data_IF_371258180190
#
_entry.id   IF_371258180190
#
_cell.length_a   1.000
_cell.length_b   1.000
_cell.length_c   1.000
_cell.angle_alpha   90.00
_cell.angle_beta   90.00
_cell.angle_gamma   90.00
#
_symmetry.space_group_name_H-M   'P 1'
#
loop_
_entity.id
_entity.type
_entity.pdbx_description
1 polymer ?
#
# COMPACT_ATOMS: atom_id res chain seq x y z
N UNK A 1 -11.86 -15.63 12.08
CA UNK A 1 -12.92 -14.81 12.60
C UNK A 1 -13.99 -15.86 12.87
N UNK A 2 -14.67 -16.93 12.28
CA UNK A 2 -15.56 -17.54 13.04
C UNK A 2 -15.21 -18.70 14.35
N UNK A 3 -13.74 -19.20 14.42
CA UNK A 3 -13.25 -19.42 15.40
C UNK A 3 -13.53 -18.76 16.60
N UNK A 4 -12.61 -18.01 16.65
CA UNK A 4 -12.71 -16.61 17.58
C UNK A 4 -13.70 -16.27 17.85
N UNK A 5 -15.05 -16.10 17.43
CA UNK A 5 -15.93 -16.16 18.02
C UNK A 5 -16.62 -17.86 18.79
N UNK A 6 -16.12 -18.75 18.22
CA UNK A 6 -16.79 -20.06 19.03
C UNK A 6 -15.94 -19.86 20.21
N UNK A 7 -14.51 -19.98 20.05
CA UNK A 7 -13.98 -19.35 21.76
C UNK A 7 -14.60 -18.68 22.44
N UNK A 8 -14.95 -17.64 21.99
CA UNK A 8 -15.72 -16.97 23.03
C UNK A 8 -16.44 -17.17 23.67
N UNK A 9 -17.62 -17.71 22.92
CA UNK A 9 -18.96 -18.62 22.78
C UNK A 9 -18.78 -19.48 23.73
N UNK A 10 -17.64 -20.00 24.26
CA UNK A 10 -17.85 -21.07 25.02
C UNK A 10 -17.45 -20.69 26.11
N UNK A 11 -16.67 -19.10 26.62
CA UNK A 11 -16.23 -18.86 27.39
C UNK A 11 -17.05 -18.05 28.32
N UNK A 12 -17.83 -17.16 27.44
CA UNK A 12 -18.55 -15.99 27.87
C UNK A 12 -20.06 -16.24 27.25
N UNK A 13 -20.53 -16.73 26.39
CA UNK A 13 -21.84 -17.37 26.19
C UNK A 13 -21.94 -16.43 25.02
N UNK A 14 -21.25 -15.05 24.72
CA UNK A 14 -21.74 -14.31 23.42
C UNK A 14 -21.20 -14.53 22.60
N UNK A 15 -22.00 -14.58 21.40
CA UNK A 15 -21.94 -14.63 20.31
C UNK A 15 -21.10 -13.22 19.33
N UNK A 16 -21.27 -12.41 19.74
CA UNK A 16 -21.11 -11.08 19.54
C UNK A 16 -19.81 -10.60 19.33
N UNK A 17 -19.55 -10.18 18.06
CA UNK A 17 -17.64 -9.98 17.53
C UNK A 17 -17.33 -8.84 18.49
N UNK A 18 -18.03 -8.33 18.84
CA UNK A 18 -17.95 -6.59 19.06
C UNK A 18 -17.74 -6.71 20.36
N UNK A 19 -18.20 -7.77 20.98
CA UNK A 19 -17.69 -8.15 22.67
C UNK A 19 -17.41 -9.40 23.06
N UNK A 20 -15.70 -9.15 22.68
CA UNK A 20 -14.83 -10.17 23.00
C UNK A 20 -13.99 -10.17 24.11
N UNK A 21 -14.15 -11.00 25.30
CA UNK A 21 -13.85 -10.79 26.32
C UNK A 21 -12.33 -11.79 26.42
N UNK A 22 -12.38 -13.05 26.06
CA UNK A 22 -11.73 -13.53 26.30
C UNK A 22 -10.12 -13.42 25.31
N UNK A 23 -9.15 -12.93 26.03
CA UNK A 23 -8.07 -12.79 25.03
C UNK A 23 -7.47 -13.57 23.89
N UNK A 24 -7.48 -15.04 24.13
CA UNK A 24 -7.16 -15.61 22.87
C UNK A 24 -8.22 -15.46 21.85
N UNK A 25 -9.36 -15.24 21.59
CA UNK A 25 -10.64 -15.01 20.91
C UNK A 25 -9.87 -13.85 20.22
N UNK A 26 -9.46 -12.58 21.15
CA UNK A 26 -9.07 -11.24 20.01
C UNK A 26 -7.67 -11.32 19.43
N UNK A 27 -6.61 -12.53 19.87
CA UNK A 27 -5.68 -12.53 19.36
C UNK A 27 -5.87 -13.20 17.65
N UNK A 28 -6.91 -14.52 18.11
CA UNK A 28 -7.53 -14.86 17.01
C UNK A 28 -7.62 -14.18 15.72
N UNK A 29 -9.10 -13.49 16.38
CA UNK A 29 -9.16 -12.11 15.77
C UNK A 29 -8.58 -11.72 14.97
N UNK A 30 -7.33 -10.81 15.70
CA UNK A 30 -6.57 -10.12 14.93
C UNK A 30 -5.79 -10.71 13.66
N UNK A 31 -5.35 -11.82 14.17
CA UNK A 31 -4.47 -12.56 13.47
C UNK A 31 -5.12 -13.37 12.02
N UNK A 32 -6.47 -13.38 11.79
CA UNK A 32 -7.19 -13.46 11.02
C UNK A 32 -7.87 -12.53 10.31
N UNK A 33 -8.10 -11.16 10.78
CA UNK A 33 -8.50 -9.76 9.79
C UNK A 33 -6.78 -9.80 9.36
N UNK A 34 -5.52 -9.55 9.58
CA UNK A 34 -4.20 -9.41 9.58
C UNK A 34 -3.99 -9.99 8.12
N UNK A 35 -4.02 -11.29 8.55
CA UNK A 35 -4.19 -12.66 7.54
C UNK A 35 -5.03 -12.00 5.95
N UNK A 36 -6.09 -11.39 6.01
CA UNK A 36 -6.91 -10.93 5.31
C UNK A 36 -6.22 -9.71 4.39
N UNK A 37 -5.89 -8.87 5.10
CA UNK A 37 -4.91 -7.48 5.08
C UNK A 37 -3.60 -8.23 4.48
N UNK A 38 -3.29 -9.19 4.66
CA UNK A 38 -1.55 -9.43 4.00
C UNK A 38 -0.24 -8.77 4.83
N UNK A 39 -0.88 -9.16 6.12
CA UNK A 39 -0.15 -8.37 6.86
C UNK A 39 1.16 -9.51 7.22
N UNK A 40 2.22 -9.50 7.76
CA UNK A 40 3.55 -10.45 8.40
C UNK A 40 2.96 -10.66 9.65
N UNK A 41 3.00 -11.95 9.90
CA UNK A 41 3.97 -13.37 9.25
C UNK A 41 3.18 -13.68 8.00
N UNK A 42 1.94 -13.66 8.12
CA UNK A 42 0.50 -14.15 7.00
C UNK A 42 0.56 -13.60 5.69
N UNK A 43 1.68 -13.05 4.92
CA UNK A 43 1.81 -12.16 4.25
C UNK A 43 1.71 -12.51 2.97
N UNK A 44 2.42 -14.13 2.63
CA UNK A 44 3.68 -14.49 1.47
C UNK A 44 2.37 -15.30 0.33
N UNK A 45 1.03 -15.54 0.76
CA UNK A 45 0.18 -15.54 -0.27
C UNK A 45 -0.13 -14.52 -1.02
N UNK A 46 0.03 -12.76 -0.83
CA UNK A 46 -0.40 -11.59 -1.97
C UNK A 46 0.46 -11.42 -2.99
N UNK A 47 1.92 -11.53 -2.28
CA UNK A 47 2.75 -11.55 -3.72
C UNK A 47 2.70 -12.50 -4.65
N UNK A 48 2.52 -14.02 -4.75
CA UNK A 48 2.13 -14.74 -5.67
C UNK A 48 1.05 -14.69 -5.82
N UNK A 49 -0.15 -14.54 -5.37
CA UNK A 49 -1.38 -14.13 -5.72
C UNK A 49 -1.14 -13.09 -6.74
N UNK A 50 -0.56 -11.87 -6.35
CA UNK A 50 -0.69 -10.33 -7.40
C UNK A 50 0.40 -11.18 -8.86
N UNK A 51 1.14 -11.92 -8.19
CA UNK A 51 2.53 -12.25 -9.48
C UNK A 51 1.23 -13.38 -10.48
N UNK A 52 0.82 -14.28 -10.22
CA UNK A 52 -0.03 -15.03 -11.27
C UNK A 52 -1.74 -14.61 -11.77
N UNK A 53 -1.75 -12.94 -11.43
CA UNK A 53 -3.05 -12.63 -12.02
C UNK A 53 -2.81 -11.30 -12.76
N UNK A 54 -3.62 -11.33 -13.94
CA UNK A 54 -3.98 -9.60 -14.81
C UNK A 54 -3.15 -8.32 -13.58
N UNK A 55 -3.27 -7.42 -14.33
CA UNK A 55 -3.06 -6.42 -13.77
C UNK A 55 -4.49 -5.77 -13.56
N UNK A 56 -5.95 -6.06 -14.17
CA UNK A 56 -7.18 -5.25 -13.37
C UNK A 56 -7.36 -5.92 -12.64
N UNK A 57 -6.99 -7.41 -12.31
CA UNK A 57 -7.44 -8.07 -11.22
C UNK A 57 -6.47 -7.94 -9.77
N UNK A 58 -5.06 -7.72 -10.34
CA UNK A 58 -4.16 -7.03 -9.11
C UNK A 58 -4.89 -5.80 -8.58
N UNK A 59 -5.09 -4.83 -9.34
CA UNK A 59 -6.11 -3.10 -8.91
C UNK A 59 -7.45 -3.51 -8.21
N UNK A 60 -8.01 -4.27 -8.40
CA UNK A 60 -9.01 -4.99 -7.28
C UNK A 60 -8.38 -5.57 -6.27
N UNK A 61 -7.50 -6.11 -6.37
CA UNK A 61 -6.87 -7.11 -5.15
C UNK A 61 -6.45 -5.88 -4.29
N UNK A 62 -5.74 -5.05 -4.79
CA UNK A 62 -4.69 -4.21 -3.92
C UNK A 62 -6.17 -2.94 -3.50
N UNK A 63 -7.43 -2.77 -4.09
CA UNK A 63 -8.25 -0.99 -3.67
C UNK A 63 -9.41 -2.37 -3.25
N UNK A 64 -9.96 -3.05 -3.24
CA UNK A 64 -11.34 -3.17 -2.91
C UNK A 64 -11.35 -4.41 -2.18
N UNK A 65 -10.58 -4.91 -2.22
CA UNK A 65 -10.41 -6.45 -1.26
C UNK A 65 -9.70 -5.71 -0.12
N UNK A 66 -8.99 -4.70 -0.44
CA UNK A 66 -8.73 -4.24 1.33
C UNK A 66 -9.86 -3.46 2.68
N UNK A 67 -10.97 -2.67 1.69
CA UNK A 67 -12.19 -2.40 2.18
C UNK A 67 -12.75 -2.93 3.23
N UNK A 68 -13.01 -4.29 3.05
CA UNK A 68 -13.77 -5.10 4.21
C UNK A 68 -12.93 -5.39 5.61
N UNK A 69 -12.06 -5.79 5.32
CA UNK A 69 -11.00 -6.10 6.25
C UNK A 69 -10.91 -4.93 6.97
N UNK A 70 -10.02 -4.03 6.66
CA UNK A 70 -9.90 -3.04 6.55
C UNK A 70 -11.45 -1.95 7.91
N UNK A 71 -12.64 -2.13 6.94
CA UNK A 71 -13.71 -1.54 8.29
C UNK A 71 -14.03 -2.27 9.14
N UNK A 72 -13.98 -3.67 9.15
CA UNK A 72 -13.57 -4.82 10.06
C UNK A 72 -12.96 -4.43 11.43
N UNK A 73 -11.54 -4.52 10.99
CA UNK A 73 -10.50 -3.90 11.92
C UNK A 73 -10.97 -2.38 12.54
N UNK A 74 -11.38 -1.82 12.03
CA UNK A 74 -11.74 0.11 12.76
C UNK A 74 -13.12 -0.70 13.39
N UNK A 75 -14.08 -1.26 13.45
CA UNK A 75 -15.64 -1.70 14.32
C UNK A 75 -15.23 -1.86 15.46
N UNK A 76 -13.79 -3.23 15.14
CA UNK A 76 -13.35 -3.78 15.95
C UNK A 76 -12.35 -3.53 17.10
N UNK A 77 -11.68 -2.17 16.65
CA UNK A 77 -10.39 -1.99 17.21
C UNK A 77 -10.52 -2.04 18.62
N UNK A 78 -11.30 -1.89 19.57
CA UNK A 78 -11.55 -2.46 20.79
C UNK A 78 -11.33 -3.54 21.24
N UNK A 79 -11.72 -4.54 20.57
CA UNK A 79 -11.54 -5.86 20.77
C UNK A 79 -9.97 -6.66 19.99
N UNK A 80 -9.40 -5.87 19.30
CA UNK A 80 -8.53 -6.43 18.54
C UNK A 80 -6.93 -6.43 20.25
N UNK A 81 -6.25 -7.19 19.81
CA UNK A 81 -5.00 -7.29 21.04
C UNK A 81 -3.92 -6.02 20.69
N UNK A 82 -3.97 -5.45 21.36
CA UNK A 82 -2.57 -3.94 20.90
C UNK A 82 -1.41 -4.74 20.74
N UNK A 83 -1.19 -5.35 21.55
CA UNK A 83 0.21 -6.23 21.31
C UNK A 83 0.27 -6.96 20.38
N UNK A 84 -0.54 -8.01 19.59
CA UNK A 84 -0.28 -8.66 18.32
C UNK A 84 -0.86 -7.46 16.86
N UNK A 85 -1.33 -6.50 17.15
CA UNK A 85 -1.97 -5.69 16.04
C UNK A 85 -0.94 -4.91 15.62
N UNK A 86 0.40 -4.70 16.34
CA UNK A 86 1.73 -3.10 16.82
C UNK A 86 2.60 -4.21 16.44
N UNK A 87 2.61 -5.28 16.54
CA UNK A 87 3.82 -6.67 16.21
C UNK A 87 3.47 -6.84 14.83
N UNK A 88 2.59 -7.26 14.16
CA UNK A 88 2.19 -7.36 13.24
C UNK A 88 2.33 -6.02 11.79
N UNK A 89 2.17 -5.29 12.86
CA UNK A 89 2.51 -4.03 11.94
C UNK A 89 3.88 -3.39 11.26
N UNK A 90 4.80 -3.78 12.92
CA UNK A 90 5.85 -3.46 12.64
C UNK A 90 6.70 -4.25 11.63
N UNK A 91 6.44 -5.96 11.56
CA UNK A 91 6.72 -6.75 10.89
C UNK A 91 6.41 -6.18 9.50
N UNK A 92 5.29 -6.03 9.43
CA UNK A 92 4.65 -5.96 8.13
C UNK A 92 5.78 -4.58 7.15
N UNK A 93 6.22 -3.81 8.27
CA UNK A 93 6.84 -2.77 7.33
C UNK A 93 8.13 -2.82 6.85
N UNK A 94 8.66 -3.72 8.18
CA UNK A 94 9.94 -4.08 7.53
C UNK A 94 10.35 -5.05 6.61
N UNK A 95 8.99 -5.99 6.83
CA UNK A 95 9.58 -7.26 5.71
C UNK A 95 8.76 -6.88 4.17
N UNK A 96 7.75 -5.57 4.21
CA UNK A 96 7.64 -5.07 2.89
C UNK A 96 8.54 -3.93 2.13
N UNK A 97 9.28 -3.54 3.33
CA UNK A 97 10.10 -2.60 2.83
C UNK A 97 11.51 -3.27 1.91
N UNK A 98 12.05 -4.76 2.84
CA UNK A 98 13.00 -5.23 2.42
C UNK A 98 12.91 -6.20 1.38
N UNK A 99 11.53 -6.77 1.42
CA UNK A 99 11.23 -7.66 0.82
C UNK A 99 10.62 -7.03 -1.09
N UNK A 100 10.78 -6.11 -1.60
CA UNK A 100 10.71 -5.30 -2.63
C UNK A 100 11.97 -4.86 -2.81
N UNK A 101 13.18 -4.63 -2.37
CA UNK A 101 14.11 -4.06 -2.86
C UNK A 101 14.98 -5.22 -3.59
N UNK A 102 14.85 -6.61 -3.88
CA UNK A 102 15.44 -7.41 -4.60
C UNK A 102 14.37 -8.22 -5.53
N UNK A 103 13.07 -7.30 -6.17
CA UNK A 103 12.06 -7.50 -6.79
C UNK A 103 12.72 -7.24 -8.43
N UNK A 104 12.28 -8.05 -9.28
CA UNK A 104 12.17 -7.88 -10.72
C UNK A 104 11.09 -7.17 -10.93
N UNK A 105 10.36 -7.65 -10.67
CA UNK A 105 8.73 -7.68 -11.26
C UNK A 105 7.81 -6.30 -10.76
N UNK A 106 7.09 -6.30 -11.30
CA UNK A 106 6.38 -4.85 -11.16
C UNK A 106 5.43 -4.96 -10.19
N UNK A 107 4.40 -5.96 -10.34
CA UNK A 107 3.48 -6.71 -9.50
C UNK A 107 4.03 -7.32 -8.00
N UNK A 108 5.24 -7.93 -8.44
CA UNK A 108 5.64 -8.08 -6.68
C UNK A 108 6.22 -6.92 -5.72
N UNK A 109 6.46 -5.77 -6.60
CA UNK A 109 6.98 -4.52 -6.01
C UNK A 109 5.60 -3.89 -6.07
N UNK A 110 4.68 -4.11 -6.18
CA UNK A 110 3.35 -3.30 -5.76
C UNK A 110 2.92 -4.13 -4.71
N UNK A 111 3.01 -5.85 -4.50
CA UNK A 111 2.44 -5.71 -3.75
C UNK A 111 3.22 -5.89 -2.38
N UNK A 112 4.65 -5.73 -2.16
CA UNK A 112 5.47 -5.46 -0.81
C UNK A 112 5.12 -4.43 -0.33
N UNK A 113 5.12 -2.93 -1.56
CA UNK A 113 4.25 -1.94 -1.19
C UNK A 113 3.30 -1.98 -0.09
N UNK A 114 2.14 -2.61 -0.99
CA UNK A 114 0.85 -2.55 0.11
C UNK A 114 1.20 -3.48 1.44
N UNK A 115 1.91 -4.34 1.47
CA UNK A 115 2.06 -4.78 2.72
C UNK A 115 2.84 -3.55 3.79
N UNK A 116 3.75 -2.69 3.24
CA UNK A 116 4.20 -1.96 3.89
C UNK A 116 3.21 -1.06 4.52
N UNK A 117 2.15 -0.22 3.26
CA UNK A 117 1.90 0.66 3.58
C UNK A 117 0.54 -0.01 4.90
N UNK A 118 -0.52 -0.63 4.63
CA UNK A 118 -1.42 -1.49 5.17
C UNK A 118 -0.29 -1.71 7.22
N UNK A 119 0.55 -2.42 6.60
CA UNK A 119 1.59 -2.17 8.36
C UNK A 119 1.75 -1.19 8.77
N UNK A 120 1.78 -0.09 8.39
CA UNK A 120 1.81 0.94 9.16
C UNK A 120 0.38 1.54 9.57
N UNK A 121 -0.64 1.37 8.64
CA UNK A 121 -2.05 1.31 8.91
C UNK A 121 -2.04 0.75 10.30
N UNK A 122 -1.96 -0.70 10.56
CA UNK A 122 -2.26 -1.19 11.09
C UNK A 122 -1.68 -1.12 12.77
N UNK A 123 -0.19 -0.38 12.63
CA UNK A 123 0.28 0.64 14.24
C UNK A 123 -0.28 1.67 14.15
N UNK A 124 -1.35 2.90 13.70
CA UNK A 124 -2.14 3.33 13.88
C UNK A 124 -3.57 3.00 14.57
N UNK A 125 -3.89 2.45 13.73
CA UNK A 125 -5.05 1.52 14.63
C UNK A 125 -5.71 2.07 15.41
N UNK A 126 -4.84 1.56 16.03
CA UNK A 126 -4.84 1.06 17.59
C UNK A 126 -4.94 2.30 18.27
N UNK A 127 -4.96 4.04 17.96
CA UNK A 127 -4.16 4.82 18.22
C UNK A 127 -5.55 5.90 17.75
N UNK A 128 -5.78 6.19 16.66
CA UNK A 128 -6.90 6.69 16.08
C UNK A 128 -7.33 5.96 14.66
N UNK A 129 -8.53 5.81 14.99
CA UNK A 129 -9.28 5.00 13.52
C UNK A 129 -9.12 6.01 12.00
N UNK A 130 -9.48 7.43 12.68
CA UNK A 130 -9.53 8.67 11.79
C UNK A 130 -8.31 8.48 10.67
N UNK A 131 -7.05 8.34 11.37
CA UNK A 131 -6.12 8.25 10.96
C UNK A 131 -5.39 7.10 9.87
N UNK A 132 -6.54 5.80 10.41
CA UNK A 132 -6.18 4.73 10.05
C UNK A 132 -6.72 4.56 8.31
N UNK A 133 -8.03 5.62 8.47
CA UNK A 133 -8.50 5.58 7.55
C UNK A 133 -8.42 6.46 6.36
N UNK A 134 -7.83 7.56 6.87
CA UNK A 134 -6.87 8.58 6.11
C UNK A 134 -5.84 7.71 5.17
N UNK A 135 -5.22 6.97 5.78
CA UNK A 135 -4.28 6.67 5.47
C UNK A 135 -4.56 5.36 4.65
N UNK A 136 -5.76 4.85 4.73
CA UNK A 136 -6.12 3.80 3.86
C UNK A 136 -6.91 4.61 2.59
N UNK A 137 -7.53 5.52 2.56
CA UNK A 137 -7.93 6.31 1.19
C UNK A 137 -6.72 7.17 0.88
N UNK A 138 -5.93 7.55 0.99
CA UNK A 138 -4.64 8.37 0.54
C UNK A 138 -3.64 6.83 -0.28
N UNK A 139 -3.60 5.59 0.02
CA UNK A 139 -3.41 4.68 -0.09
C UNK A 139 -4.14 4.11 -1.85
N UNK A 140 -5.20 4.30 -1.57
CA UNK A 140 -6.01 3.69 -2.64
C UNK A 140 -5.86 5.08 -3.57
N UNK A 141 -6.06 6.04 -3.50
CA UNK A 141 -5.48 7.11 -3.94
C UNK A 141 -4.52 7.81 -5.51
N UNK A 142 -3.11 7.00 -4.62
CA UNK A 142 -2.23 6.59 -5.35
C UNK A 142 -2.10 5.91 -5.63
N UNK A 143 -1.95 4.52 -5.74
CA UNK A 143 -2.08 3.53 -6.25
C UNK A 143 -2.94 3.15 -7.67
N UNK A 144 -4.11 3.77 -7.02
CA UNK A 144 -4.91 3.39 -8.43
C UNK A 144 -4.61 3.63 -9.67
N UNK A 145 -4.16 5.13 -10.08
CA UNK A 145 -3.30 6.06 -11.14
C UNK A 145 -2.00 5.15 -11.57
N UNK A 146 -1.56 4.64 -10.76
CA UNK A 146 -0.06 3.63 -11.37
C UNK A 146 -0.69 2.37 -11.35
N UNK A 147 -1.52 1.45 -10.95
CA UNK A 147 -1.66 0.38 -11.77
C UNK A 147 -2.74 0.75 -13.07
N UNK A 148 -3.22 1.52 -13.51
CA UNK A 148 -3.89 1.73 -14.60
C UNK A 148 -2.94 2.55 -15.33
N UNK A 149 -1.70 3.24 -15.39
CA UNK A 149 -0.28 3.20 -15.83
C UNK A 149 -0.08 2.07 -16.41
N UNK A 150 -0.28 1.00 -15.63
CA UNK A 150 0.78 -0.21 -15.85
C UNK A 150 -0.17 -0.86 -16.47
N UNK A 151 -1.34 -0.98 -16.25
CA UNK A 151 -2.91 -2.05 -17.67
C UNK A 151 -2.23 -0.71 -18.96
N UNK A 152 -1.96 0.07 -18.54
CA UNK A 152 -2.55 1.03 -20.26
C UNK A 152 -0.82 0.82 -21.19
N UNK A 153 -0.01 0.78 -20.34
CA UNK A 153 1.40 0.45 -20.84
C UNK A 153 1.94 -1.50 -20.77
N UNK A 154 0.83 -1.97 -20.43
CA UNK A 154 1.61 -3.33 -20.21
C UNK A 154 2.62 -3.95 -19.92
N UNK A 155 3.41 -3.12 -19.27
CA UNK A 155 5.40 -3.25 -18.68
C UNK A 155 4.71 -4.01 -17.13
N UNK A 156 5.55 -5.51 -17.49
CA UNK A 156 5.47 -6.66 -16.21
C UNK A 156 6.80 -6.13 -15.37
N UNK A 157 8.11 -5.95 -16.22
CA UNK A 157 9.50 -5.76 -15.67
C UNK A 157 9.96 -4.62 -15.19
N UNK A 158 10.64 -4.35 -14.29
CA UNK A 158 11.66 -3.48 -14.51
C UNK A 158 12.40 -2.90 -15.37
N UNK A 159 12.46 -3.94 -16.19
CA UNK A 159 13.84 -3.22 -17.31
C UNK A 159 12.88 -3.09 -18.39
N UNK A 160 11.30 -3.21 -18.20
CA UNK A 160 10.52 -3.02 -19.55
C UNK A 160 10.15 -1.39 -19.19
N UNK A 161 10.29 -0.76 -18.06
CA UNK A 161 9.91 0.17 -17.40
C UNK A 161 11.19 1.14 -17.93
N UNK A 162 12.45 1.01 -17.99
CA UNK A 162 13.33 1.58 -18.41
C UNK A 162 12.88 2.05 -20.24
N UNK A 163 12.26 1.16 -20.61
CA UNK A 163 12.22 1.12 -22.45
C UNK A 163 10.84 1.98 -22.55
N UNK A 164 9.99 2.51 -21.43
CA UNK A 164 8.83 2.54 -21.62
C UNK A 164 8.82 4.52 -22.01
N UNK A 165 9.98 4.63 -21.64
CA UNK A 165 10.08 6.33 -22.26
C UNK A 165 10.14 6.17 -23.88
N UNK A 166 10.59 5.71 -24.08
CA UNK A 166 10.15 5.62 -25.89
C UNK A 166 8.92 5.57 -26.56
N UNK A 167 7.97 5.39 -25.53
CA UNK A 167 6.37 4.95 -26.11
C UNK A 167 5.81 5.90 -26.12
N UNK A 168 5.44 6.35 -24.17
CA UNK A 168 5.05 8.02 -24.05
C UNK A 168 5.84 8.26 -23.06
N UNK A 169 6.49 9.33 -23.33
CA UNK A 169 6.99 9.76 -21.89
C UNK A 169 6.79 10.85 -21.36
N UNK A 170 5.26 11.42 -21.47
CA UNK A 170 4.46 11.95 -20.34
C UNK A 170 4.30 11.19 -19.37
N UNK A 171 3.83 10.03 -20.12
CA UNK A 171 3.10 8.56 -19.12
C UNK A 171 4.08 8.10 -17.81
N UNK A 172 5.02 7.95 -18.61
CA UNK A 172 6.37 7.37 -17.72
C UNK A 172 6.50 8.63 -16.98
N UNK A 173 6.94 9.82 -16.63
CA UNK A 173 6.93 10.90 -15.98
C UNK A 173 5.98 10.76 -14.84
N UNK A 174 4.83 10.86 -15.68
CA UNK A 174 3.45 10.98 -14.64
C UNK A 174 3.39 9.39 -13.60
N UNK A 175 3.90 8.21 -14.15
CA UNK A 175 4.08 6.95 -13.74
C UNK A 175 5.31 7.29 -12.32
N UNK A 176 6.23 7.84 -13.09
CA UNK A 176 7.43 8.11 -12.04
C UNK A 176 7.01 9.05 -11.04
N UNK A 177 6.53 10.14 -10.88
CA UNK A 177 5.67 10.99 -9.83
C UNK A 177 4.87 10.17 -9.20
N UNK A 178 3.80 9.31 -9.68
CA UNK A 178 3.19 9.04 -8.55
C UNK A 178 3.92 7.75 -7.50
N UNK A 179 5.04 6.77 -8.20
CA UNK A 179 5.60 6.19 -7.92
C UNK A 179 6.25 6.74 -6.70
N UNK A 180 7.03 7.62 -6.79
CA UNK A 180 7.59 8.94 -5.65
C UNK A 180 6.34 9.22 -4.75
N UNK A 181 5.34 9.41 -5.17
CA UNK A 181 4.43 10.02 -3.88
C UNK A 181 3.54 8.63 -2.87
N UNK A 182 3.86 7.13 -3.86
CA UNK A 182 3.64 6.20 -3.08
C UNK A 182 4.74 6.38 -2.10
N UNK A 183 6.25 6.61 -2.39
CA UNK A 183 7.54 6.32 -1.62
C UNK A 183 7.37 7.50 -0.83
N UNK A 184 6.69 8.62 -0.48
CA UNK A 184 5.92 9.32 0.31
C UNK A 184 7.27 10.61 0.57
N UNK A 185 7.12 11.05 -0.89
CA UNK A 185 8.26 11.79 -1.10
C UNK A 185 7.72 13.17 -0.96
N UNK A 186 8.12 14.56 0.20
CA UNK A 186 7.72 15.76 -0.10
C UNK A 186 7.90 16.47 -0.99
N UNK A 187 7.29 17.52 -1.79
CA UNK A 187 5.80 17.91 -1.66
C UNK A 187 4.25 16.97 -2.12
N UNK A 188 4.77 15.36 -2.75
CA UNK A 188 3.67 14.48 -3.11
C UNK A 188 2.92 14.53 -2.35
N UNK A 189 1.76 13.78 -2.78
CA UNK A 189 0.69 13.32 -2.01
C UNK A 189 1.03 11.97 -0.62
N UNK A 190 1.36 11.58 -1.43
CA UNK A 190 2.15 10.39 -0.32
C UNK A 190 2.84 11.03 1.21
N UNK A 191 3.43 11.75 0.56
CA UNK A 191 4.48 12.83 2.11
C UNK A 191 3.41 12.90 3.51
N UNK A 192 1.92 13.05 2.91
CA UNK A 192 1.19 13.57 3.79
C UNK A 192 0.48 12.50 4.51
N UNK A 193 0.80 11.29 4.12
CA UNK A 193 0.24 9.88 4.49
C UNK A 193 1.31 9.89 6.27
N UNK A 194 2.55 9.78 5.87
CA UNK A 194 3.86 9.50 6.16
C UNK A 194 4.02 10.70 7.08
N UNK A 195 3.60 11.90 7.13
CA UNK A 195 3.60 13.03 8.17
C UNK A 195 2.50 12.41 9.23
N UNK A 196 1.34 12.86 8.50
CA UNK A 196 0.35 12.41 9.63
C UNK A 196 0.69 11.02 10.54
N UNK A 197 1.25 9.86 9.75
CA UNK A 197 1.39 9.03 10.66
C UNK A 197 2.63 9.39 11.72
N UNK A 198 3.18 10.53 10.89
CA UNK A 198 4.47 10.38 12.45
C UNK A 198 4.39 11.51 12.96
N UNK A 199 3.49 12.24 13.20
CA UNK A 199 2.53 13.08 13.82
C UNK A 199 1.87 12.44 15.09
N UNK A 200 1.17 11.58 14.47
CA UNK A 200 0.23 10.61 15.26
C UNK A 200 0.78 9.69 16.64
N UNK A 201 1.95 9.06 15.63
CA UNK A 201 2.72 8.10 16.61
C UNK A 201 3.88 9.24 17.25
N UNK A 202 4.15 9.84 17.34
CA UNK A 202 5.15 11.10 17.97
C UNK A 202 4.51 11.17 19.04
N UNK A 203 3.15 11.29 18.84
CA UNK A 203 2.43 11.99 20.42
C UNK A 203 1.78 11.10 20.64
N UNK A 204 2.30 9.87 20.40
CA UNK A 204 1.16 8.44 21.81
C UNK A 204 2.76 8.53 22.21
N UNK A 205 3.79 8.50 22.25
CA UNK A 205 5.18 8.54 22.43
C UNK A 205 5.56 7.29 22.28
N UNK A 206 5.50 6.98 21.23
CA UNK A 206 5.46 5.03 20.90
C UNK A 206 6.73 5.90 20.16
N UNK A 207 7.63 6.10 20.92
CA UNK A 207 8.98 6.52 20.19
C UNK A 207 9.61 5.42 19.77
N UNK A 208 9.88 4.33 20.47
CA UNK A 208 10.52 3.21 19.49
C UNK A 208 9.42 2.47 18.75
N UNK A 209 9.21 2.80 18.87
CA UNK A 209 7.65 2.11 17.89
C UNK A 209 8.38 3.25 16.70
N UNK A 210 7.90 4.48 16.54
CA UNK A 210 8.15 5.10 15.85
C UNK A 210 9.24 5.34 14.65
N UNK A 211 10.37 5.15 15.57
CA UNK A 211 11.45 4.80 15.42
C UNK A 211 12.12 3.94 14.21
N UNK A 212 10.90 2.55 14.73
CA UNK A 212 11.48 1.81 13.91
C UNK A 212 10.39 1.66 12.70
N UNK A 213 9.39 2.57 12.74
CA UNK A 213 8.89 2.07 11.46
C UNK A 213 9.47 3.59 10.82
N UNK A 214 9.73 4.74 11.15
CA UNK A 214 10.63 5.47 10.68
C UNK A 214 11.54 4.81 9.87
N UNK A 215 12.36 3.79 10.14
CA UNK A 215 13.70 3.38 9.28
C UNK A 215 13.06 2.62 8.30
N UNK A 216 11.67 1.91 8.56
CA UNK A 216 11.28 1.01 7.73
C UNK A 216 10.53 1.89 6.25
N UNK A 217 10.17 2.80 6.77
CA UNK A 217 9.82 3.61 5.48
C UNK A 217 10.62 4.25 5.08
N UNK A 218 11.36 4.08 5.58
CA UNK A 218 12.60 4.91 4.87
C UNK A 218 13.27 3.57 3.15
N UNK A 219 12.66 2.52 3.76
CA UNK A 219 13.02 1.10 3.17
C UNK A 219 12.26 1.22 1.98
N UNK A 220 10.65 1.23 2.17
CA UNK A 220 10.14 1.59 1.34
C UNK A 220 10.49 2.70 0.42
N UNK A 221 10.65 3.66 1.01
CA UNK A 221 11.10 4.56 0.24
C UNK A 221 12.24 4.36 -1.11
N UNK A 222 12.96 3.58 -0.35
CA UNK A 222 14.17 3.20 -0.97
C UNK A 222 14.06 2.17 -2.24
N UNK A 223 12.57 1.22 -1.82
CA UNK A 223 11.90 0.58 -3.35
C UNK A 223 11.54 1.53 -3.97
N UNK A 224 10.99 2.56 -3.68
CA UNK A 224 10.11 3.16 -4.80
C UNK A 224 11.08 4.07 -5.51
N UNK A 225 11.90 4.34 -4.83
CA UNK A 225 13.62 5.01 -5.42
C UNK A 225 14.30 4.52 -6.40
N UNK A 226 14.29 3.26 -5.77
CA UNK A 226 15.05 2.48 -6.94
C UNK A 226 14.23 2.04 -8.40
N UNK A 227 13.21 1.83 -7.95
CA UNK A 227 12.39 2.09 -9.14
C UNK A 227 12.39 2.78 -10.00
N UNK A 228 11.98 4.36 -9.54
CA UNK A 228 12.38 5.67 -9.95
C UNK A 228 13.52 5.94 -11.02
N UNK A 229 14.85 5.37 -9.90
CA UNK A 229 16.23 5.11 -10.27
C UNK A 229 16.49 4.52 -11.48
N UNK A 230 15.60 3.46 -11.62
CA UNK A 230 15.33 3.04 -12.69
C UNK A 230 14.89 3.13 -14.26
N UNK A 231 14.13 3.57 -13.80
CA UNK A 231 13.27 4.12 -14.76
C UNK A 231 14.18 5.91 -15.26
N UNK A 232 15.03 6.35 -14.20
CA UNK A 232 15.56 7.25 -14.73
C UNK A 232 16.82 7.10 -15.88
N UNK A 233 17.23 6.37 -15.15
CA UNK A 233 18.82 5.82 -15.88
C UNK A 233 18.25 5.24 -17.33
N UNK A 234 17.40 5.06 -17.27
CA UNK A 234 17.43 4.28 -18.60
C UNK A 234 16.79 5.25 -19.71
N UNK A 235 17.30 6.71 -19.66
CA UNK A 235 17.10 7.29 -20.82
C UNK A 235 18.07 6.73 -22.07
N UNK A 236 18.13 5.40 -22.39
CA UNK A 236 18.86 4.69 -23.00
C UNK A 236 18.34 5.05 -24.50
N UNK A 237 19.02 5.44 -25.13
CA UNK A 237 18.74 5.80 -26.95
C UNK A 237 18.19 4.53 -27.31
N UNK A 238 17.11 4.60 -27.68
CA UNK A 238 16.45 3.70 -28.11
C UNK A 238 16.30 4.21 -29.47
N UNK A 239 16.85 3.74 -30.06
CA UNK A 239 16.69 4.65 -31.37
C UNK A 239 15.58 3.66 -32.09
N UNK A 240 16.16 2.30 -32.39
CA UNK A 240 15.64 1.29 -32.65
C UNK A 240 13.33 1.67 -32.58
N UNK A 241 13.18 1.78 -31.40
CA UNK A 241 11.82 1.38 -31.10
C UNK A 241 11.11 2.87 -31.56
N UNK A 242 12.34 3.94 -31.53
CA UNK A 242 11.29 4.81 -31.93
C UNK A 242 11.19 4.92 -33.29
N UNK A 243 11.49 4.50 -34.14
CA UNK A 243 10.71 4.65 -35.56
C UNK A 243 9.59 3.95 -35.63
N UNK A 244 9.69 2.91 -34.54
CA UNK A 244 7.45 2.21 -34.93
C UNK A 244 7.02 2.50 -34.08
N UNK A 245 6.99 3.70 -33.96
CA UNK A 245 6.21 4.38 -32.88
C UNK A 245 4.54 5.22 -33.34
N UNK A 246 5.07 5.14 -34.45
CA UNK A 246 3.52 5.51 -35.32
C UNK A 246 2.60 4.31 -35.38
N UNK A 247 2.83 3.37 -35.48
CA UNK A 247 2.26 1.77 -35.05
C UNK A 247 1.52 1.51 -33.87
N UNK A 248 1.86 2.24 -33.24
CA UNK A 248 1.56 2.20 -31.84
C UNK A 248 -0.15 2.40 -31.86
N UNK A 249 -1.44 1.92 -31.18
CA UNK A 249 -2.10 2.27 -31.17
C UNK A 249 -2.43 2.61 -29.51
N UNK A 250 -3.00 4.06 -29.20
CA UNK A 250 -3.24 4.11 -27.91
C UNK A 250 -4.59 4.05 -27.79
N UNK A 251 -4.42 3.44 -26.79
CA UNK A 251 -6.01 3.08 -25.81
C UNK A 251 -6.46 4.18 -25.98
N UNK A 252 -8.10 4.76 -25.93
CA UNK A 252 -9.09 6.05 -25.55
C UNK A 252 -9.62 5.88 -24.20
N UNK A 253 -9.37 4.75 -23.62
CA UNK A 253 -10.52 5.27 -22.30
C UNK A 253 -9.28 5.62 -21.35
N UNK A 254 -8.84 6.75 -21.30
CA UNK A 254 -7.95 7.43 -20.34
C UNK A 254 -8.51 7.96 -19.28
N UNK A 255 -9.62 8.45 -19.07
CA UNK A 255 -10.53 9.45 -18.31
C UNK A 255 -10.33 9.12 -16.90
N UNK A 256 -10.68 7.82 -16.26
CA UNK A 256 -10.21 7.54 -15.32
C UNK A 256 -8.85 7.76 -14.34
N UNK A 257 -7.86 7.19 -15.28
CA UNK A 257 -6.41 8.06 -15.36
C UNK A 257 -6.68 9.70 -14.73
N UNK A 258 -6.75 10.21 -16.31
CA UNK A 258 -6.48 11.36 -16.06
C UNK A 258 -6.85 12.39 -14.57
N UNK A 259 -8.25 11.70 -13.65
CA UNK A 259 -8.54 11.83 -12.87
C UNK A 259 -8.22 11.82 -12.00
N UNK A 260 -7.18 10.45 -11.74
CA UNK A 260 -6.49 10.18 -10.49
C UNK A 260 -5.31 10.56 -10.11
N UNK A 261 -4.82 11.01 -11.42
CA UNK A 261 -3.60 11.20 -11.44
C UNK A 261 -3.20 12.57 -10.53
N UNK A 262 -4.04 13.77 -10.94
CA UNK A 262 -3.67 15.01 -10.03
C UNK A 262 -3.63 14.93 -8.40
N UNK A 263 -4.90 13.83 -8.41
CA UNK A 263 -4.98 14.05 -6.84
C UNK A 263 -4.19 13.23 -6.69
N UNK A 264 -3.06 12.01 -6.82
CA UNK A 264 -2.25 10.74 -6.17
C UNK A 264 -0.87 11.99 -6.25
N UNK A 265 -0.37 13.20 -6.90
CA UNK A 265 0.58 14.18 -6.88
C UNK A 265 0.32 15.50 -5.81
N UNK A 266 -0.47 16.02 -6.46
CA UNK A 266 -0.76 17.21 -5.96
C UNK A 266 -2.00 17.19 -5.06
N UNK A 267 -2.03 16.12 -3.89
CA UNK A 267 -2.56 16.37 -2.60
C UNK A 267 -2.36 16.75 -1.41
N UNK A 268 -0.75 17.19 -1.64
CA UNK A 268 -0.32 17.80 -0.44
C UNK A 268 -1.62 18.95 0.04
N UNK A 269 -1.68 19.66 -1.05
CA UNK A 269 -2.53 20.78 0.00
C UNK A 269 -3.92 20.63 0.67
N UNK A 270 -4.74 19.52 0.40
CA UNK A 270 -5.66 19.11 0.74
C UNK A 270 -5.54 18.85 2.14
N UNK A 271 -4.30 18.81 2.70
CA UNK A 271 -4.10 18.23 4.25
C UNK A 271 -4.45 19.08 5.32
N UNK A 272 -4.86 20.42 5.22
CA UNK A 272 -5.47 20.56 6.61
C UNK A 272 -6.93 20.64 6.49
N UNK A 273 -7.32 20.23 5.03
CA UNK A 273 -9.14 19.99 5.45
C UNK A 273 -9.02 18.27 5.75
N UNK A 274 -8.07 17.36 6.11
CA UNK A 274 -8.30 16.23 6.29
C UNK A 274 -7.90 16.42 7.73
N UNK A 275 -7.62 17.39 8.93
CA UNK A 275 -7.21 17.18 10.13
C UNK A 275 -7.98 16.27 11.22
N UNK A 276 -7.63 15.11 11.60
CA UNK A 276 -8.42 14.00 12.21
C UNK A 276 -9.28 14.96 13.36
#
# INVERSE_FOLDING_TARGET
ILFAXIMNAQTTGQWNILQLEDPLAQTLLTMALGMKLGLAPTHFWLPEVLQGTSFKTTLIXITWXKLAPXTLMLLTWNQTSMLTITTMGALSVLIGGLGGLNQTQLRKIIAFSSIAHLGWMATIIXKSNKXALLNLTMYILISTPLMLSLIFTSMKTTQELTTSWTTSPLLTTLMMMTLLSLGGLPPLTGXXXXXXXXXXXXXXXXXXXXXXXXXXXXXXXXXXXXXXXXXXMXIAPXXTKITSKWRLKTKTATLLLSMTLPLSIMGXPLMPLMKP
#
